data_IF_169566807430
#
_entry.id   IF_169566807430
#
_cell.length_a   1.000
_cell.length_b   1.000
_cell.length_c   1.000
_cell.angle_alpha   90.00
_cell.angle_beta   90.00
_cell.angle_gamma   90.00
#
_symmetry.space_group_name_H-M   'P 1'
#
loop_
_entity.id
_entity.type
_entity.pdbx_description
1 polymer ?
#
# COMPACT_ATOMS: atom_id res chain seq x y z
N UNK A 1 97.46 28.59 2.81
CA UNK A 1 97.33 27.38 1.91
C UNK A 1 96.11 26.47 2.35
N UNK A 2 95.41 27.01 1.63
CA UNK A 2 94.31 25.63 2.13
C UNK A 2 94.84 23.89 1.62
N UNK A 3 95.24 23.25 2.69
CA UNK A 3 95.81 22.33 2.43
C UNK A 3 94.28 21.67 2.32
N UNK A 4 94.01 21.18 1.40
CA UNK A 4 92.58 19.83 1.02
C UNK A 4 93.23 18.65 1.53
N UNK A 5 93.91 18.31 2.45
CA UNK A 5 94.11 16.75 2.92
C UNK A 5 92.74 15.41 2.25
N UNK A 6 93.33 14.55 2.33
CA UNK A 6 92.38 13.48 1.89
C UNK A 6 91.39 13.27 3.33
N UNK A 7 91.48 13.59 4.52
CA UNK A 7 91.21 13.85 5.95
C UNK A 7 89.70 14.89 5.62
N UNK A 8 89.85 15.73 4.86
CA UNK A 8 88.24 16.34 4.73
C UNK A 8 87.56 15.27 3.79
N UNK A 9 87.95 15.18 2.83
CA UNK A 9 87.45 14.28 2.21
C UNK A 9 86.20 13.11 2.89
N UNK A 10 87.19 11.97 3.32
CA UNK A 10 87.00 11.41 4.48
C UNK A 10 85.35 11.85 5.66
N UNK A 11 85.94 13.24 5.59
CA UNK A 11 84.84 13.88 7.04
C UNK A 11 83.44 14.09 6.53
N UNK A 12 83.44 14.45 4.73
CA UNK A 12 82.78 14.53 4.45
C UNK A 12 82.17 13.72 3.45
N UNK A 13 82.88 12.28 3.37
CA UNK A 13 82.00 10.95 3.18
C UNK A 13 80.90 10.57 4.63
N UNK A 14 81.93 10.64 5.37
CA UNK A 14 80.86 9.86 6.64
C UNK A 14 79.96 10.77 7.46
N UNK A 15 80.10 12.34 6.63
CA UNK A 15 78.22 13.24 6.67
C UNK A 15 77.70 12.56 5.79
N UNK A 16 77.73 12.58 4.42
CA UNK A 16 76.70 12.50 3.60
C UNK A 16 76.65 10.99 4.22
N UNK A 17 77.11 9.77 4.34
CA UNK A 17 76.61 8.57 4.69
C UNK A 17 75.72 8.69 5.83
N UNK A 18 75.86 9.36 6.98
CA UNK A 18 74.95 9.51 7.91
C UNK A 18 74.24 10.57 7.82
N UNK A 19 74.06 11.57 6.75
CA UNK A 19 72.65 12.01 6.12
C UNK A 19 71.72 11.22 5.74
N UNK A 20 72.37 10.50 4.94
CA UNK A 20 71.42 9.34 3.84
C UNK A 20 70.70 8.35 5.23
N UNK A 21 72.25 8.28 5.95
CA UNK A 21 71.23 6.94 6.67
C UNK A 21 70.12 7.50 7.77
N UNK A 22 70.37 8.95 8.18
CA UNK A 22 69.44 9.28 9.20
C UNK A 22 68.16 9.59 8.38
N UNK A 23 68.18 10.23 6.89
CA UNK A 23 67.20 9.91 5.97
C UNK A 23 66.15 9.00 5.77
N UNK A 24 67.07 8.00 5.47
CA UNK A 24 66.20 6.56 5.06
C UNK A 24 65.75 5.94 6.65
N UNK A 25 66.25 5.89 7.83
CA UNK A 25 66.09 5.55 9.34
C UNK A 25 65.26 6.05 10.09
N UNK A 26 65.39 7.73 10.05
CA UNK A 26 64.45 8.17 11.32
C UNK A 26 63.41 9.29 10.36
N UNK A 27 63.95 9.69 9.55
CA UNK A 27 62.89 11.13 8.70
C UNK A 27 61.90 10.52 8.08
N UNK A 28 62.28 9.68 7.57
CA UNK A 28 61.11 9.25 6.42
C UNK A 28 60.07 8.33 7.17
N UNK A 29 60.38 7.02 8.40
CA UNK A 29 59.60 6.74 9.22
C UNK A 29 58.99 7.80 10.17
N UNK A 30 59.58 8.78 10.31
CA UNK A 30 58.98 9.64 11.39
C UNK A 30 57.81 10.53 10.16
N UNK A 31 58.20 10.57 9.59
CA UNK A 31 57.22 11.41 8.66
C UNK A 31 55.96 10.59 8.11
N UNK A 32 56.02 9.40 7.51
CA UNK A 32 55.26 8.36 7.32
C UNK A 32 54.03 8.15 8.55
N UNK A 33 54.72 7.98 9.75
CA UNK A 33 53.32 8.00 11.28
C UNK A 33 53.02 9.37 11.51
N UNK A 34 53.55 10.05 11.11
CA UNK A 34 52.38 11.28 11.36
C UNK A 34 51.75 11.73 10.15
N UNK A 35 52.04 11.84 8.47
CA UNK A 35 51.08 11.11 7.41
C UNK A 35 49.80 10.54 7.93
N UNK A 36 50.22 9.23 8.22
CA UNK A 36 49.41 7.89 8.73
C UNK A 36 48.46 8.31 9.56
N UNK A 37 48.64 9.21 11.06
CA UNK A 37 47.98 9.85 12.12
C UNK A 37 46.77 10.83 11.13
N UNK A 38 47.28 11.59 10.40
CA UNK A 38 46.84 12.73 9.54
C UNK A 38 46.15 11.98 9.15
N UNK A 39 46.05 11.29 7.92
CA UNK A 39 44.56 10.31 7.63
C UNK A 39 44.14 9.73 7.75
N UNK A 40 44.61 9.18 9.00
CA UNK A 40 43.32 8.54 10.10
C UNK A 40 42.50 9.25 11.20
N UNK A 41 43.07 10.35 11.26
CA UNK A 41 41.98 11.35 12.00
C UNK A 41 40.93 11.82 10.87
N UNK A 42 41.76 12.41 9.92
CA UNK A 42 40.98 13.44 8.93
C UNK A 42 39.85 12.19 8.00
N UNK A 43 40.64 11.13 7.65
CA UNK A 43 39.51 10.19 7.08
C UNK A 43 38.22 9.29 8.36
N UNK A 44 38.51 9.19 9.51
CA UNK A 44 37.55 9.06 10.54
C UNK A 44 36.87 9.94 10.56
N UNK A 45 37.00 11.70 10.76
CA UNK A 45 35.69 12.53 10.03
C UNK A 45 35.16 12.75 8.77
N UNK A 46 35.36 12.40 8.08
CA UNK A 46 34.80 12.28 7.08
C UNK A 46 34.01 11.24 6.92
N UNK A 47 34.51 9.77 6.97
CA UNK A 47 33.49 8.54 7.79
C UNK A 47 32.20 9.03 8.41
N UNK A 48 32.68 9.67 9.70
CA UNK A 48 31.76 10.30 10.52
C UNK A 48 30.44 11.36 9.86
N UNK A 49 31.24 12.06 9.14
CA UNK A 49 30.08 13.07 8.36
C UNK A 49 29.14 12.12 7.59
N UNK A 50 30.07 11.58 6.61
CA UNK A 50 29.46 10.89 5.81
C UNK A 50 28.24 9.63 6.28
N UNK A 51 28.65 9.20 7.55
CA UNK A 51 27.56 8.40 8.54
C UNK A 51 26.28 8.87 8.55
N UNK A 52 26.82 10.47 9.25
CA UNK A 52 25.39 11.24 9.98
C UNK A 52 24.95 11.72 8.94
N UNK A 53 25.42 12.28 7.63
CA UNK A 53 24.27 12.50 6.22
C UNK A 53 23.65 11.57 5.59
N UNK A 54 24.21 10.32 5.88
CA UNK A 54 23.77 9.10 5.32
C UNK A 54 22.63 8.94 6.04
N UNK A 55 22.90 8.83 7.37
CA UNK A 55 21.38 8.65 8.32
C UNK A 55 20.74 9.58 8.24
N UNK A 56 20.61 10.81 8.44
CA UNK A 56 19.78 11.92 8.05
C UNK A 56 19.05 11.47 6.86
N UNK A 57 19.82 11.36 5.50
CA UNK A 57 19.22 11.28 4.53
C UNK A 57 17.80 10.16 4.24
N UNK A 58 18.18 8.67 5.15
CA UNK A 58 17.17 7.13 5.14
C UNK A 58 16.34 7.68 6.33
N UNK A 59 16.87 8.45 7.45
CA UNK A 59 15.49 9.16 7.90
C UNK A 59 14.55 10.30 7.31
N UNK A 60 15.34 10.74 6.63
CA UNK A 60 14.09 11.75 6.12
C UNK A 60 13.36 11.33 4.54
N UNK A 61 14.18 10.17 4.36
CA UNK A 61 13.25 9.08 3.11
C UNK A 61 12.37 8.17 4.25
N UNK A 62 12.70 7.95 5.28
CA UNK A 62 11.68 6.77 5.93
C UNK A 62 10.11 7.94 6.22
N UNK A 63 10.70 9.00 7.24
CA UNK A 63 9.34 9.81 7.51
C UNK A 63 8.83 9.98 6.04
N UNK A 64 9.58 10.68 5.15
CA UNK A 64 8.59 10.85 3.57
C UNK A 64 7.56 9.56 3.35
N UNK A 65 8.23 8.26 3.05
CA UNK A 65 7.60 7.25 3.06
C UNK A 65 6.21 6.90 3.71
N UNK A 66 6.62 7.47 5.22
CA UNK A 66 5.43 7.08 6.32
C UNK A 66 4.40 7.97 6.12
N UNK A 67 4.86 9.40 5.89
CA UNK A 67 3.91 10.09 5.36
C UNK A 67 2.77 9.58 3.49
N UNK A 68 3.69 9.69 2.73
CA UNK A 68 3.29 9.09 2.02
C UNK A 68 2.15 7.93 1.76
N UNK A 69 2.38 6.83 2.74
CA UNK A 69 1.48 5.89 2.99
C UNK A 69 0.51 6.07 3.99
N UNK A 70 0.67 7.05 4.64
CA UNK A 70 -0.77 7.82 5.30
C UNK A 70 -1.62 8.22 4.46
N UNK A 71 -1.22 9.26 3.86
CA UNK A 71 -1.95 9.85 2.21
C UNK A 71 -2.47 8.92 1.45
N UNK A 72 -2.00 7.79 1.16
CA UNK A 72 -2.38 6.86 0.09
C UNK A 72 -3.33 6.00 1.06
N UNK A 73 -3.44 5.42 2.25
CA UNK A 73 -4.30 5.19 3.27
C UNK A 73 -5.66 5.58 2.85
N UNK A 74 -5.71 6.86 3.64
CA UNK A 74 -6.35 7.64 4.05
C UNK A 74 -7.50 7.55 2.66
N UNK A 75 -6.66 8.40 1.46
CA UNK A 75 -7.50 8.37 0.15
C UNK A 75 -8.15 6.97 -0.38
N UNK A 76 -7.58 6.13 -0.03
CA UNK A 76 -8.02 4.56 -0.40
C UNK A 76 -9.29 4.40 0.61
N UNK A 77 -8.84 4.40 2.02
CA UNK A 77 -10.19 4.18 3.04
C UNK A 77 -11.09 5.09 2.72
N UNK A 78 -11.10 6.11 2.06
CA UNK A 78 -12.19 6.67 1.94
C UNK A 78 -12.67 6.89 0.29
N UNK A 79 -11.88 6.26 -0.75
CA UNK A 79 -12.76 5.75 -2.05
C UNK A 79 -13.38 4.38 -1.59
N UNK A 80 -13.05 3.39 -0.51
CA UNK A 80 -13.42 2.50 -0.06
C UNK A 80 -15.01 2.58 0.29
N UNK A 81 -15.00 3.42 1.15
CA UNK A 81 -16.23 3.48 2.05
C UNK A 81 -16.86 4.46 0.87
N UNK A 82 -17.12 5.60 0.01
CA UNK A 82 -17.56 6.00 -0.99
C UNK A 82 -18.09 4.55 -1.58
N UNK A 83 -17.41 3.71 -2.23
CA UNK A 83 -17.46 2.79 -2.96
C UNK A 83 -19.13 1.58 -2.30
N UNK A 84 -18.87 1.56 -1.21
CA UNK A 84 -19.26 0.98 0.00
C UNK A 84 -21.05 1.50 0.10
N UNK A 85 -20.83 2.43 0.15
CA UNK A 85 -22.07 3.67 0.37
C UNK A 85 -22.54 3.87 -0.83
N UNK A 86 -22.03 3.32 -1.93
CA UNK A 86 -22.86 3.87 -3.37
C UNK A 86 -22.91 2.04 -4.00
N UNK A 87 -22.42 1.20 -3.41
CA UNK A 87 -22.91 0.11 -3.88
C UNK A 87 -23.90 -0.52 -3.11
N UNK A 88 -23.76 0.14 -1.23
CA UNK A 88 -25.36 -0.41 -0.83
C UNK A 88 -26.38 0.74 -1.23
N UNK A 89 -26.44 1.63 -1.51
CA UNK A 89 -27.48 2.91 -2.02
C UNK A 89 -28.15 1.97 -3.40
N UNK A 90 -27.34 1.31 -3.95
CA UNK A 90 -27.53 0.92 -5.43
C UNK A 90 -28.47 -0.48 -4.78
N UNK A 91 -27.66 -1.54 -4.09
CA UNK A 91 -28.65 -2.84 -3.53
C UNK A 91 -29.84 -2.21 -3.14
N UNK A 92 -30.00 -1.45 -2.07
CA UNK A 92 -30.98 -0.98 -1.31
C UNK A 92 -32.39 -0.48 -2.34
N UNK A 93 -32.09 0.40 -3.58
CA UNK A 93 -32.92 0.50 -4.68
C UNK A 93 -33.15 -0.71 -5.57
N UNK A 94 -32.38 -1.34 -5.85
CA UNK A 94 -32.23 -2.58 -6.61
C UNK A 94 -33.78 -3.46 -5.91
N UNK A 95 -33.16 -3.98 -4.53
CA UNK A 95 -33.92 -4.24 -3.55
C UNK A 95 -35.47 -3.84 -3.49
N UNK A 96 -35.60 -2.80 -3.44
CA UNK A 96 -37.48 -1.84 -3.59
C UNK A 96 -37.41 -1.84 -4.79
N UNK A 97 -37.24 -1.58 -5.71
CA UNK A 97 -37.53 -2.03 -7.30
C UNK A 97 -38.16 -3.70 -7.22
N UNK A 98 -37.27 -4.67 -6.87
CA UNK A 98 -37.63 -6.00 -6.83
C UNK A 98 -39.38 -6.61 -6.03
N UNK A 99 -38.97 -5.39 -4.61
CA UNK A 99 -40.14 -5.26 -4.06
C UNK A 99 -41.43 -5.16 -4.37
N UNK A 100 -41.69 -4.12 -5.19
CA UNK A 100 -42.25 -3.35 -5.65
C UNK A 100 -43.08 -3.96 -6.80
N UNK A 101 -42.44 -4.75 -7.73
CA UNK A 101 -42.92 -5.72 -8.57
C UNK A 101 -43.38 -7.15 -8.16
N UNK A 102 -43.09 -7.42 -7.25
CA UNK A 102 -43.11 -8.53 -6.81
C UNK A 102 -44.79 -8.39 -6.18
N UNK A 103 -45.16 -7.39 -5.68
CA UNK A 103 -46.60 -6.79 -4.78
C UNK A 103 -46.84 -6.41 -6.10
N UNK A 104 -46.75 -6.00 -7.13
CA UNK A 104 -47.45 -6.01 -8.39
C UNK A 104 -47.89 -6.91 -8.72
N UNK A 105 -46.96 -7.83 -9.52
CA UNK A 105 -47.12 -9.44 -9.40
C UNK A 105 -48.18 -10.04 -8.93
N UNK A 106 -47.81 -9.94 -7.62
CA UNK A 106 -48.78 -10.70 -6.63
C UNK A 106 -50.47 -10.20 -6.64
N UNK A 107 -50.90 -8.61 -6.47
CA UNK A 107 -52.12 -8.18 -7.07
C UNK A 107 -52.74 -8.34 -8.42
N UNK A 108 -52.10 -8.69 -9.39
CA UNK A 108 -52.33 -9.25 -10.76
C UNK A 108 -52.80 -10.40 -10.75
N UNK A 109 -52.05 -11.57 -9.87
CA UNK A 109 -52.29 -13.29 -9.65
C UNK A 109 -53.59 -13.19 -9.00
N UNK A 110 -53.89 -12.43 -7.84
CA UNK A 110 -54.73 -12.30 -6.67
C UNK A 110 -55.88 -11.67 -7.35
N UNK A 111 -55.87 -10.71 -8.22
CA UNK A 111 -57.19 -10.54 -9.38
C UNK A 111 -57.66 -11.40 -10.74
N UNK A 112 -56.70 -11.86 -10.99
CA UNK A 112 -56.89 -12.99 -11.60
C UNK A 112 -57.67 -14.61 -11.15
N UNK A 113 -57.40 -14.59 -10.28
CA UNK A 113 -57.76 -15.94 -9.10
C UNK A 113 -59.47 -15.33 -8.74
N UNK A 114 -58.82 -14.24 -8.48
CA UNK A 114 -60.75 -13.92 -8.29
C UNK A 114 -61.51 -13.76 -9.11
N UNK A 115 -60.96 -13.72 -10.40
CA UNK A 115 -61.89 -13.68 -11.87
C UNK A 115 -62.47 -15.04 -12.41
N UNK A 116 -61.14 -16.16 -12.29
CA UNK A 116 -61.67 -17.70 -12.42
C UNK A 116 -62.20 -18.25 -11.58
N UNK A 117 -62.33 -17.60 -10.05
CA UNK A 117 -63.29 -18.20 -8.58
C UNK A 117 -64.99 -17.92 -8.83
N UNK A 118 -65.58 -16.34 -9.60
CA UNK A 118 -66.22 -16.42 -10.05
C UNK A 118 -66.82 -16.63 -11.21
N UNK A 119 -66.20 -16.81 -12.11
CA UNK A 119 -66.47 -17.55 -13.37
C UNK A 119 -66.63 -19.29 -12.60
N UNK A 120 -66.23 -20.12 -12.07
CA UNK A 120 -66.24 -21.44 -11.41
C UNK A 120 -67.47 -20.81 -10.68
N UNK A 121 -68.24 -20.23 -9.81
CA UNK A 121 -69.47 -20.33 -8.82
C UNK A 121 -70.27 -19.97 -9.70
N UNK A 122 -69.90 -19.11 -10.92
CA UNK A 122 -71.09 -18.94 -11.60
C UNK A 122 -71.57 -20.21 -12.21
N UNK A 123 -70.70 -21.39 -12.72
CA UNK A 123 -70.76 -22.28 -14.00
C UNK A 123 -71.66 -23.41 -12.43
N UNK A 124 -71.43 -23.44 -10.92
CA UNK A 124 -71.73 -24.07 -10.33
C UNK A 124 -73.03 -23.85 -9.82
N UNK A 125 -73.19 -22.43 -9.51
CA UNK A 125 -75.03 -22.09 -9.56
C UNK A 125 -75.58 -22.55 -10.51
N UNK A 126 -75.01 -22.33 -11.98
CA UNK A 126 -75.71 -22.83 -12.66
C UNK A 126 -76.18 -24.78 -13.04
N UNK A 127 -75.77 -25.17 -12.69
CA UNK A 127 -75.30 -26.51 -12.33
C UNK A 127 -76.25 -27.21 -11.00
N UNK A 128 -76.14 -26.15 -10.16
CA UNK A 128 -77.57 -26.48 -8.57
C UNK A 128 -78.74 -26.10 -9.35
N UNK A 129 -78.68 -24.65 -10.32
CA UNK A 129 -80.56 -24.29 -10.79
C UNK A 129 -80.67 -25.44 -10.93
N UNK A 130 -79.93 -26.28 -12.18
CA UNK A 130 -80.70 -27.20 -13.03
C UNK A 130 -81.01 -28.67 -12.54
N UNK A 131 -80.50 -28.69 -11.48
CA UNK A 131 -80.36 -29.86 -10.22
C UNK A 131 -81.65 -29.30 -9.54
N UNK A 132 -82.05 -28.80 -9.40
CA UNK A 132 -82.99 -28.04 -8.74
C UNK A 132 -84.67 -28.24 -9.53
N UNK A 133 -84.23 -27.62 -10.32
CA UNK A 133 -85.34 -27.87 -11.47
C UNK A 133 -86.18 -28.61 -11.67
N UNK A 134 -85.05 -29.88 -12.24
CA UNK A 134 -85.11 -31.44 -12.21
C UNK A 134 -85.63 -32.00 -11.27
N UNK A 135 -85.14 -32.00 -9.97
CA UNK A 135 -85.72 -32.58 -8.97
C UNK A 135 -87.39 -32.04 -8.56
N UNK A 136 -87.92 -30.84 -8.69
CA UNK A 136 -89.11 -30.14 -8.78
C UNK A 136 -90.25 -30.92 -9.97
N UNK A 137 -89.59 -30.43 -11.04
CA UNK A 137 -90.57 -31.20 -12.31
C UNK A 137 -90.51 -32.66 -12.13
N UNK A 138 -90.13 -33.48 -11.59
CA UNK A 138 -89.90 -35.01 -10.53
C UNK A 138 -91.03 -35.24 -10.25
N UNK A 139 -91.01 -33.38 -9.66
CA UNK A 139 -92.26 -34.17 -7.98
C UNK A 139 -93.74 -33.96 -8.50
N UNK A 140 -93.84 -33.22 -9.85
CA UNK A 140 -95.53 -32.64 -10.27
C UNK A 140 -95.57 -33.29 -11.71
N UNK A 141 -95.33 -34.73 -11.40
CA UNK A 141 -96.17 -35.87 -12.39
C UNK A 141 -96.59 -37.08 -11.62
#
# INVERSE_FOLDING_TARGET
MIDLNIWFLGQWAIFIFMMIFLNQFLFKPVLRVIDARREKVEGTHESAETLNEQASQHRATYESRMTQTRERLEKESASVREEAVNTSRIRMDNARSEAMQQVENMRQRIAAEYQKVQEEMTADIKVIARQISGKILERDI
#
